data_IF_872708675198
#
_entry.id   IF_872708675198
#
_cell.length_a   1.000
_cell.length_b   1.000
_cell.length_c   1.000
_cell.angle_alpha   90.00
_cell.angle_beta   90.00
_cell.angle_gamma   90.00
#
_symmetry.space_group_name_H-M   'P 1'
#
loop_
_entity.id
_entity.type
_entity.pdbx_description
1 polymer ?
#
# COMPACT_ATOMS: atom_id res chain seq x y z
N UNK A 1 18.95 -19.70 -6.31
CA UNK A 1 17.55 -19.84 -6.07
C UNK A 1 16.78 -18.68 -6.04
N UNK A 2 15.31 -19.14 -6.36
CA UNK A 2 14.61 -18.10 -5.78
C UNK A 2 14.03 -17.71 -4.85
N UNK A 3 13.34 -16.78 -4.13
CA UNK A 3 13.14 -16.41 -2.92
C UNK A 3 11.92 -15.58 -3.22
N UNK A 4 10.96 -15.85 -2.36
CA UNK A 4 9.44 -15.59 -2.41
C UNK A 4 8.75 -15.02 -0.70
N UNK A 5 8.45 -14.62 -0.99
CA UNK A 5 7.28 -13.13 0.31
C UNK A 5 6.34 -14.08 -0.26
N UNK A 6 5.24 -14.42 0.88
CA UNK A 6 3.95 -14.34 0.33
C UNK A 6 2.85 -13.09 1.57
N UNK A 7 1.96 -13.19 1.11
CA UNK A 7 1.20 -12.38 2.19
C UNK A 7 -0.51 -13.02 2.19
N UNK A 8 -1.63 -12.51 2.72
CA UNK A 8 -2.90 -12.64 3.08
C UNK A 8 -3.38 -11.63 2.69
N UNK A 9 -3.62 -11.10 1.20
CA UNK A 9 -4.80 -9.37 1.10
C UNK A 9 -6.29 -9.54 1.46
N UNK A 10 -6.79 -9.14 2.55
CA UNK A 10 -7.98 -9.09 2.58
C UNK A 10 -8.64 -10.48 3.66
N UNK A 11 -7.55 -10.36 4.70
CA UNK A 11 -8.22 -11.26 6.26
C UNK A 11 -8.62 -12.72 5.76
N UNK A 12 -9.19 -13.32 6.79
CA UNK A 12 -9.43 -14.69 6.63
C UNK A 12 -10.15 -15.18 4.97
N UNK A 13 -10.83 -14.61 4.43
CA UNK A 13 -11.23 -14.70 3.27
C UNK A 13 -10.61 -14.28 1.57
N UNK A 14 -9.18 -13.43 2.26
CA UNK A 14 -8.10 -13.13 1.71
C UNK A 14 -7.81 -14.17 0.01
N UNK A 15 -6.89 -13.24 -0.74
CA UNK A 15 -6.39 -13.83 -2.01
C UNK A 15 -5.03 -13.47 -1.06
N UNK A 16 -4.22 -14.93 -1.62
CA UNK A 16 -2.90 -15.23 -1.44
C UNK A 16 -1.76 -14.29 -2.38
N UNK A 17 -1.53 -13.83 -2.00
CA UNK A 17 0.05 -12.88 -2.39
C UNK A 17 1.04 -13.19 -2.37
N UNK A 18 1.57 -13.29 -3.82
CA UNK A 18 2.94 -13.54 -4.29
C UNK A 18 3.70 -12.72 -4.63
N UNK A 19 5.20 -12.45 -3.94
CA UNK A 19 6.76 -11.61 -4.28
C UNK A 19 7.61 -12.42 -4.82
N UNK A 20 8.46 -12.42 -5.91
CA UNK A 20 9.56 -13.33 -6.14
C UNK A 20 10.61 -12.36 -6.32
N UNK A 21 11.52 -12.90 -5.28
CA UNK A 21 13.04 -12.15 -5.82
C UNK A 21 14.49 -13.11 -6.36
N UNK A 22 14.98 -12.75 -6.99
CA UNK A 22 16.26 -13.44 -7.63
C UNK A 22 17.30 -13.36 -6.66
N UNK A 23 17.61 -12.80 -5.10
CA UNK A 23 18.09 -12.54 -4.11
C UNK A 23 17.43 -12.42 -2.78
N UNK A 24 18.34 -13.56 -2.09
CA UNK A 24 17.51 -13.81 -0.72
C UNK A 24 17.35 -12.69 0.40
N UNK A 25 18.43 -11.84 0.64
CA UNK A 25 18.58 -10.52 1.12
C UNK A 25 17.79 -9.30 0.75
N UNK A 26 17.54 -9.72 -0.22
CA UNK A 26 15.88 -8.62 -0.67
C UNK A 26 14.47 -9.36 -0.39
N UNK A 27 14.45 -10.70 -0.67
CA UNK A 27 13.93 -11.50 -0.03
C UNK A 27 12.86 -11.06 1.85
N UNK A 28 13.65 -10.85 2.52
CA UNK A 28 14.10 -11.00 3.92
C UNK A 28 13.94 -9.68 4.20
N UNK A 29 14.90 -8.48 3.43
CA UNK A 29 14.23 -7.41 3.69
C UNK A 29 12.53 -6.79 3.32
N UNK A 30 12.46 -7.35 2.68
CA UNK A 30 11.13 -7.20 1.88
C UNK A 30 9.94 -8.02 3.24
N UNK A 31 10.25 -9.18 3.47
CA UNK A 31 8.86 -9.82 4.55
C UNK A 31 9.47 -8.97 5.96
N UNK A 32 10.21 -8.35 6.01
CA UNK A 32 10.13 -7.66 7.99
C UNK A 32 9.39 -6.37 7.10
N UNK A 33 9.78 -5.90 5.77
CA UNK A 33 8.88 -4.44 5.76
C UNK A 33 7.09 -5.14 6.08
N UNK A 34 6.76 -5.97 5.38
CA UNK A 34 5.55 -6.99 5.48
C UNK A 34 5.15 -6.93 6.53
N UNK A 35 6.13 -7.26 7.89
CA UNK A 35 5.33 -7.90 8.89
C UNK A 35 5.12 -6.57 9.76
N UNK A 36 6.48 -5.18 9.54
CA UNK A 36 6.08 -4.40 10.04
C UNK A 36 4.78 -3.25 9.66
N UNK A 37 4.53 -3.83 8.59
CA UNK A 37 3.36 -2.90 8.36
C UNK A 37 2.11 -4.34 8.44
N UNK A 38 2.15 -4.91 9.22
CA UNK A 38 1.02 -5.72 9.74
C UNK A 38 1.03 -6.43 8.81
N UNK A 39 1.26 -7.02 7.78
CA UNK A 39 0.93 -7.99 7.37
C UNK A 39 0.30 -7.52 5.76
N UNK A 40 0.95 -6.00 5.45
CA UNK A 40 -0.03 -5.56 4.52
C UNK A 40 1.55 -5.41 4.11
N UNK A 41 1.00 -5.05 2.25
CA UNK A 41 2.19 -4.40 1.58
C UNK A 41 2.57 -2.73 1.71
N UNK A 42 4.24 -2.33 1.54
CA UNK A 42 4.08 -1.49 1.76
C UNK A 42 3.61 -0.26 0.85
N UNK A 43 3.30 0.77 0.65
CA UNK A 43 2.29 1.51 0.40
C UNK A 43 3.48 2.05 -0.63
N UNK A 44 3.00 2.15 -1.87
CA UNK A 44 3.44 2.32 -2.90
C UNK A 44 4.18 1.34 -3.38
N UNK A 45 4.34 -0.30 -3.13
CA UNK A 45 5.42 -1.13 -3.51
C UNK A 45 3.89 -1.82 -4.71
N UNK A 46 4.19 -1.56 -5.63
CA UNK A 46 3.84 -2.80 -7.11
C UNK A 46 4.68 -3.91 -7.24
N UNK A 47 3.89 -4.99 -7.01
CA UNK A 47 4.46 -6.80 -7.44
C UNK A 47 5.27 -6.53 -8.58
N UNK A 48 5.87 -7.19 -8.50
CA UNK A 48 7.02 -7.17 -9.89
C UNK A 48 7.64 -5.96 -10.38
N UNK A 49 7.54 -5.02 -9.56
CA UNK A 49 8.18 -3.44 -10.13
C UNK A 49 8.42 -3.13 -8.76
N UNK A 50 8.21 -3.58 -7.69
CA UNK A 50 8.86 -2.61 -6.34
C UNK A 50 8.49 -1.55 -6.15
N UNK A 51 8.95 -0.71 -5.12
CA UNK A 51 8.91 0.97 -4.64
C UNK A 51 8.41 1.46 -5.78
N UNK A 52 7.53 1.81 -6.63
CA UNK A 52 6.75 3.23 -7.78
C UNK A 52 7.14 4.46 -6.67
N UNK A 53 7.27 5.06 -7.55
CA UNK A 53 6.95 6.93 -7.17
C UNK A 53 5.73 7.21 -7.15
N UNK A 54 5.24 7.81 -6.21
CA UNK A 54 3.70 7.99 -5.54
C UNK A 54 3.43 8.77 -6.72
N UNK A 55 2.61 7.99 -7.69
CA UNK A 55 1.54 8.70 -8.34
C UNK A 55 0.06 8.67 -7.60
N UNK A 56 -0.18 9.49 -7.14
CA UNK A 56 -1.46 9.72 -6.00
C UNK A 56 -2.18 8.34 -4.78
N UNK A 57 -1.70 8.75 -3.67
CA UNK A 57 -2.38 8.01 -2.62
C UNK A 57 -4.03 8.14 -3.38
N UNK A 58 -4.42 6.62 -3.70
CA UNK A 58 -6.31 7.02 -3.43
C UNK A 58 -6.90 7.36 -2.06
N UNK A 59 -6.87 8.80 -2.58
CA UNK A 59 -7.16 9.54 -1.39
C UNK A 59 -6.78 11.19 -1.07
N UNK A 60 -5.89 11.02 -2.29
CA UNK A 60 -5.13 12.64 -2.24
C UNK A 60 -5.90 13.65 -3.31
N UNK A 61 -7.07 12.96 -4.07
CA UNK A 61 -7.67 13.76 -5.01
C UNK A 61 -9.29 14.22 -4.69
N UNK A 62 -9.34 14.54 -3.42
CA UNK A 62 -10.66 15.84 -3.39
C UNK A 62 -10.41 16.95 -2.33
N UNK A 63 -9.41 17.93 -2.81
CA UNK A 63 -9.52 19.35 -2.49
C UNK A 63 -10.36 19.78 -3.03
N UNK A 64 -11.84 19.11 -3.03
CA UNK A 64 -12.63 20.54 -3.00
C UNK A 64 -13.55 20.71 -1.92
N UNK A 65 -13.35 22.25 -1.85
CA UNK A 65 -13.64 23.16 -1.05
C UNK A 65 -15.12 22.69 0.58
N UNK A 66 -14.26 23.69 1.77
CA UNK A 66 -15.27 22.87 2.82
C UNK A 66 -16.29 23.79 2.86
N UNK A 67 -17.52 23.17 2.80
CA UNK A 67 -18.74 23.73 2.92
C UNK A 67 -19.12 24.76 3.69
N UNK A 68 -18.33 25.39 4.75
CA UNK A 68 -18.41 26.49 5.42
C UNK A 68 -19.18 27.58 5.32
N UNK A 69 -18.80 28.34 3.88
CA UNK A 69 -18.84 29.21 3.25
C UNK A 69 -20.36 29.69 2.61
N UNK A 70 -21.12 28.52 2.93
CA UNK A 70 -22.44 29.28 3.48
C UNK A 70 -23.39 29.55 4.36
N UNK A 71 -22.89 30.37 5.11
CA UNK A 71 -23.14 30.71 6.97
C UNK A 71 -23.10 31.73 7.07
N UNK A 72 -22.98 32.99 5.97
CA UNK A 72 -23.42 34.22 6.38
C UNK A 72 -24.69 34.83 5.49
N UNK A 73 -26.05 34.19 5.92
CA UNK A 73 -27.59 35.27 5.67
C UNK A 73 -27.96 35.00 6.77
N UNK A 74 -28.26 35.61 7.41
CA UNK A 74 -29.86 36.13 8.67
C UNK A 74 -28.82 35.89 9.67
N UNK A 75 -29.38 37.21 10.46
CA UNK A 75 -29.80 38.55 10.55
C UNK A 75 -29.47 39.13 11.90
#
# INVERSE_FOLDING_TARGET
MTHQVRRLEGGRRGTWEDEKFGDETQAEQFGELVEAHGNTWPYGWVKGRGFTEPDEAPGAGRRDSPAWTTMWRRR
#
